data_IF_449928037468
#
_entry.id   IF_449928037468
#
_cell.length_a   1.000
_cell.length_b   1.000
_cell.length_c   1.000
_cell.angle_alpha   90.00
_cell.angle_beta   90.00
_cell.angle_gamma   90.00
#
_symmetry.space_group_name_H-M   'P 1'
#
loop_
_entity.id
_entity.type
_entity.pdbx_description
1 polymer ?
#
# COMPACT_ATOMS: atom_id res chain seq x y z
N UNK A 1 -9.91 -11.15 5.44
CA UNK A 1 -8.97 -10.47 5.67
C UNK A 1 -9.50 -8.63 5.37
N UNK A 2 -9.20 -8.65 3.74
CA UNK A 2 -9.44 -7.41 3.03
C UNK A 2 -10.70 -6.53 3.77
N UNK A 3 -11.80 -7.28 3.81
CA UNK A 3 -13.04 -6.40 4.58
C UNK A 3 -12.60 -5.65 5.84
N UNK A 4 -11.66 -6.33 7.00
CA UNK A 4 -11.49 -6.30 7.99
C UNK A 4 -10.36 -5.51 8.08
N UNK A 5 -9.84 -5.49 6.86
CA UNK A 5 -8.48 -4.10 6.83
C UNK A 5 -9.61 -2.59 6.86
N UNK A 6 -9.98 -2.85 5.93
CA UNK A 6 -10.81 -1.62 5.38
C UNK A 6 -11.55 -1.07 6.79
N UNK A 7 -12.46 -1.98 7.85
CA UNK A 7 -13.42 -1.52 8.60
C UNK A 7 -12.21 -0.81 9.63
N UNK A 8 -11.15 -1.71 9.68
CA UNK A 8 -10.10 -1.11 10.72
C UNK A 8 -9.53 0.30 10.50
N UNK A 9 -9.26 0.40 9.15
CA UNK A 9 -8.81 1.40 8.71
C UNK A 9 -9.95 2.71 8.83
N UNK A 10 -11.38 2.31 8.16
CA UNK A 10 -11.93 3.17 8.46
C UNK A 10 -12.40 3.87 9.93
N UNK A 11 -12.14 2.79 10.89
CA UNK A 11 -12.16 3.60 12.29
C UNK A 11 -11.10 4.18 12.76
N UNK A 12 -9.61 3.91 12.41
CA UNK A 12 -8.56 4.29 12.57
C UNK A 12 -8.45 5.71 11.89
N UNK A 13 -8.82 6.15 10.60
CA UNK A 13 -9.45 7.51 9.75
C UNK A 13 -10.29 8.28 10.68
N UNK A 14 -11.35 7.59 11.06
CA UNK A 14 -12.59 8.15 11.67
C UNK A 14 -11.68 8.78 13.09
N UNK A 15 -10.84 8.28 13.87
CA UNK A 15 -10.42 9.01 14.86
C UNK A 15 -8.84 9.73 15.03
N UNK A 16 -8.08 10.18 13.67
CA UNK A 16 -6.79 10.21 13.16
C UNK A 16 -7.16 10.88 11.89
N UNK A 17 -7.20 12.16 11.55
CA UNK A 17 -7.05 13.11 10.35
C UNK A 17 -5.30 12.62 9.89
N UNK A 18 -4.54 12.75 10.33
CA UNK A 18 -3.05 12.31 9.81
C UNK A 18 -3.19 10.60 8.90
N UNK A 19 -4.25 10.30 9.40
CA UNK A 19 -4.08 8.34 8.16
C UNK A 19 -4.70 8.80 6.88
N UNK A 20 -4.03 8.21 5.90
CA UNK A 20 -3.86 8.40 4.52
C UNK A 20 -3.94 7.30 4.22
N UNK A 21 -4.97 6.40 3.13
CA UNK A 21 -4.85 5.38 2.30
C UNK A 21 -4.51 5.89 0.68
N UNK A 22 -3.07 5.77 -0.30
CA UNK A 22 -3.59 5.52 -1.10
C UNK A 22 -3.51 4.21 -1.98
N UNK A 23 -3.95 4.69 -3.18
CA UNK A 23 -4.22 2.82 -4.60
C UNK A 23 -3.78 3.44 -5.30
N UNK A 24 -3.21 2.64 -5.94
CA UNK A 24 -2.65 1.94 -7.68
C UNK A 24 -3.84 2.16 -8.45
N UNK A 25 -4.91 2.94 -8.97
CA UNK A 25 -6.60 2.64 -9.45
C UNK A 25 -6.76 0.76 -9.29
N UNK A 26 -7.14 1.00 -8.19
CA UNK A 26 -7.27 -0.64 -7.53
C UNK A 26 -8.60 -0.16 -6.59
N UNK A 27 -9.32 -1.38 -6.11
CA UNK A 27 -10.38 -1.20 -5.12
C UNK A 27 -11.94 -0.59 -5.44
N UNK A 28 -11.95 -0.81 -6.87
CA UNK A 28 -13.65 -0.45 -7.24
C UNK A 28 -14.39 -1.10 -6.46
N UNK A 29 -15.77 -0.53 -5.73
CA UNK A 29 -16.51 -1.25 -5.50
C UNK A 29 -16.08 -1.35 -3.82
N UNK A 30 -14.92 -1.39 -3.72
CA UNK A 30 -13.75 -2.25 -2.08
C UNK A 30 -13.72 -0.44 -1.73
N UNK A 31 -13.79 0.46 -1.70
CA UNK A 31 -12.76 1.59 -1.33
C UNK A 31 -14.25 2.50 -1.39
N UNK A 32 -15.34 2.45 -1.71
CA UNK A 32 -16.42 3.59 -1.93
C UNK A 32 -16.73 4.12 -1.12
N UNK A 33 -16.96 3.44 0.12
CA UNK A 33 -17.58 4.04 1.01
C UNK A 33 -16.46 4.63 2.13
N UNK A 34 -15.45 4.04 1.46
CA UNK A 34 -14.02 4.55 2.54
C UNK A 34 -14.03 5.93 1.73
N UNK A 35 -13.89 6.18 0.76
CA UNK A 35 -13.78 7.52 -0.41
C UNK A 35 -14.68 8.32 0.16
N UNK A 36 -16.25 7.93 0.33
CA UNK A 36 -17.46 8.62 0.76
C UNK A 36 -17.21 9.08 1.78
N UNK A 37 -16.57 8.80 3.08
CA UNK A 37 -16.53 9.05 4.17
C UNK A 37 -15.54 10.13 4.52
N UNK A 38 -14.21 9.93 3.91
CA UNK A 38 -12.89 10.62 4.13
C UNK A 38 -12.30 10.94 2.27
N UNK A 39 -13.14 11.55 1.91
CA UNK A 39 -12.60 12.31 0.70
C UNK A 39 -10.81 12.71 0.48
N UNK A 40 -10.65 13.68 1.45
CA UNK A 40 -9.34 14.33 2.08
C UNK A 40 -8.20 13.04 2.37
N UNK A 41 -8.75 12.14 2.88
CA UNK A 41 -7.83 10.83 3.34
C UNK A 41 -7.22 10.07 2.47
N UNK A 42 -8.13 10.24 1.16
CA UNK A 42 -8.02 9.20 0.22
C UNK A 42 -7.33 9.94 -0.92
N UNK A 43 -6.06 9.36 -1.50
CA UNK A 43 -5.21 9.44 -2.89
C UNK A 43 -5.62 8.29 -3.92
N UNK A 44 -6.49 8.34 -4.97
CA UNK A 44 -5.71 7.41 -6.11
C UNK A 44 -4.56 7.80 -6.82
N UNK A 45 -3.67 7.30 -6.51
CA UNK A 45 -2.36 8.04 -7.68
C UNK A 45 -2.70 7.21 -9.15
N UNK A 46 -3.73 6.64 -9.73
CA UNK A 46 -3.49 5.61 -10.74
C UNK A 46 -2.29 4.55 -10.76
N UNK A 47 -2.34 4.23 -12.02
CA UNK A 47 -1.12 2.60 -12.61
C UNK A 47 -0.16 3.32 -12.64
N UNK A 48 0.02 3.84 -10.94
CA UNK A 48 2.23 4.58 -10.88
C UNK A 48 2.25 3.71 -9.50
N UNK A 49 2.27 2.65 -9.01
CA UNK A 49 3.05 2.46 -7.83
C UNK A 49 4.35 2.88 -7.16
N UNK A 50 4.68 2.39 -7.91
CA UNK A 50 6.54 3.35 -7.88
C UNK A 50 6.23 4.90 -7.35
N UNK A 51 5.69 5.43 -7.76
CA UNK A 51 5.44 7.45 -7.58
C UNK A 51 4.52 7.11 -6.08
N UNK A 52 2.92 5.84 -5.95
CA UNK A 52 2.84 6.03 -5.29
C UNK A 52 3.28 5.40 -3.85
N UNK A 53 4.38 5.19 -3.79
CA UNK A 53 5.20 4.52 -3.05
C UNK A 53 5.89 5.91 -2.35
N UNK A 54 6.66 6.42 -3.39
CA UNK A 54 7.94 7.99 -3.45
C UNK A 54 6.35 8.38 -2.63
N UNK A 55 5.47 8.89 -2.93
CA UNK A 55 4.16 9.85 -2.46
C UNK A 55 4.69 9.42 -0.84
N UNK A 56 3.46 8.21 -0.62
CA UNK A 56 3.42 8.12 0.33
C UNK A 56 4.92 7.78 1.50
N UNK A 57 6.19 7.87 1.13
CA UNK A 57 7.22 7.97 1.83
C UNK A 57 7.50 9.39 2.13
N UNK A 58 7.20 10.51 0.78
CA UNK A 58 7.38 12.37 1.60
C UNK A 58 6.45 12.57 2.30
N UNK A 59 5.00 12.17 2.19
CA UNK A 59 3.83 12.17 3.50
C UNK A 59 3.67 11.89 4.28
N UNK A 60 5.07 10.29 4.92
CA UNK A 60 5.08 9.98 5.97
C UNK A 60 5.84 10.84 6.97
N UNK A 61 7.28 11.31 6.12
CA UNK A 61 8.46 12.14 6.28
C UNK A 61 7.57 13.49 6.56
N UNK A 62 6.44 14.02 6.71
CA UNK A 62 5.86 14.88 6.82
C UNK A 62 4.61 14.73 7.76
N UNK A 63 5.17 13.73 8.84
CA UNK A 63 4.45 13.56 9.85
C UNK A 63 2.75 13.28 9.73
N UNK A 64 2.87 12.36 8.46
CA UNK A 64 1.51 11.58 8.54
C UNK A 64 2.04 9.89 8.12
N UNK A 65 0.78 8.60 8.75
CA UNK A 65 0.57 7.52 8.64
C UNK A 65 0.05 7.01 7.39
N UNK A 66 0.89 6.75 6.49
CA UNK A 66 0.35 6.13 5.44
C UNK A 66 -0.10 4.43 4.67
N UNK A 67 -1.13 4.47 4.32
CA UNK A 67 -1.28 2.90 4.14
C UNK A 67 -1.08 2.67 2.12
N UNK A 68 -0.54 2.48 1.60
CA UNK A 68 -0.74 2.06 0.10
C UNK A 68 -1.37 0.83 0.52
N UNK A 69 -2.11 0.83 -0.82
CA UNK A 69 -2.77 -0.45 -1.46
C UNK A 69 -2.74 -0.69 -2.88
N UNK A 70 -2.18 -2.35 -3.15
CA UNK A 70 -2.12 -2.77 -4.44
C UNK A 70 -2.36 -4.07 -4.24
N UNK A 71 -1.91 -5.08 -5.93
CA UNK A 71 -1.86 -6.10 -6.08
C UNK A 71 -0.54 -5.94 -5.38
N UNK A 72 -0.01 -7.78 -4.80
CA UNK A 72 0.91 -7.85 -4.30
C UNK A 72 2.57 -7.72 -5.34
N UNK A 73 2.36 -8.53 -6.35
CA UNK A 73 3.35 -7.93 -7.27
C UNK A 73 3.76 -6.92 -7.38
N UNK A 74 2.49 -5.66 -7.63
CA UNK A 74 2.68 -4.47 -8.19
C UNK A 74 3.06 -3.13 -6.74
N UNK A 75 2.63 -3.32 -5.86
CA UNK A 75 3.16 -2.90 -4.57
C UNK A 75 4.54 -3.46 -4.05
N UNK A 76 4.93 -5.00 -3.93
CA UNK A 76 5.97 -5.15 -3.73
C UNK A 76 7.12 -5.23 -4.66
N UNK A 77 6.89 -6.10 -5.47
CA UNK A 77 8.08 -6.29 -6.90
C UNK A 77 8.47 -5.40 -7.78
N UNK A 78 7.32 -4.48 -7.86
CA UNK A 78 7.56 -3.37 -8.66
C UNK A 78 8.03 -2.03 -8.40
N UNK A 79 8.05 -1.84 -7.06
CA UNK A 79 7.39 -1.30 -5.86
C UNK A 79 9.39 -1.18 -5.41
N UNK A 80 10.34 -2.16 -5.09
CA UNK A 80 11.28 -2.95 -4.57
C UNK A 80 12.47 -1.53 -4.39
N UNK A 81 13.34 -0.59 -5.07
CA UNK A 81 13.46 0.24 -5.41
C UNK A 81 13.03 1.44 -4.37
N UNK A 82 11.81 1.79 -4.08
CA UNK A 82 11.51 2.85 -3.57
C UNK A 82 10.87 2.11 -2.12
N UNK A 83 10.47 1.18 -2.21
CA UNK A 83 10.23 0.60 -0.87
C UNK A 83 11.63 0.59 0.04
N UNK A 84 13.02 0.11 -0.79
CA UNK A 84 14.11 -0.09 -0.13
C UNK A 84 14.69 1.37 0.33
N UNK A 85 15.04 2.25 -0.42
CA UNK A 85 15.80 3.59 -1.07
C UNK A 85 14.54 4.83 0.10
N UNK A 86 13.43 4.85 -0.46
CA UNK A 86 12.50 5.87 -0.32
C UNK A 86 11.61 5.64 0.92
N UNK A 87 11.57 4.77 1.50
CA UNK A 87 10.62 4.36 2.73
C UNK A 87 11.61 3.56 3.74
N UNK A 88 12.28 2.53 3.48
CA UNK A 88 12.79 1.35 4.55
C UNK A 88 13.87 2.37 5.37
N UNK A 89 14.86 3.00 4.38
CA UNK A 89 16.37 3.48 4.68
C UNK A 89 16.04 4.70 5.72
N UNK A 90 14.44 5.49 5.42
CA UNK A 90 14.59 6.82 6.35
C UNK A 90 13.52 6.53 6.99
N UNK A 91 13.45 5.46 7.91
CA UNK A 91 12.36 4.77 8.72
C UNK A 91 11.22 5.46 8.54
N UNK A 92 10.28 5.74 7.09
CA UNK A 92 9.30 6.15 6.78
C UNK A 92 8.27 5.42 7.24
N UNK A 93 6.89 6.23 7.65
CA UNK A 93 6.15 5.22 8.73
C UNK A 93 4.60 4.83 7.75
N UNK A 94 5.28 4.29 6.71
CA UNK A 94 4.52 3.52 5.54
C UNK A 94 4.30 2.21 5.40
N UNK A 95 3.10 2.14 5.78
CA UNK A 95 2.70 0.78 5.10
C UNK A 95 1.97 0.06 4.03
N UNK A 96 2.57 -0.95 3.77
CA UNK A 96 2.53 -1.40 2.15
C UNK A 96 1.41 -2.81 2.21
N UNK A 97 -0.09 -2.06 2.35
CA UNK A 97 -0.79 -3.21 2.27
C UNK A 97 -0.68 -3.85 0.82
N UNK A 98 -1.07 -5.21 0.83
CA UNK A 98 -1.36 -6.04 -0.66
C UNK A 98 -2.50 -7.23 -0.71
N UNK A 99 -2.74 -7.32 -1.82
CA UNK A 99 -3.63 -8.28 -1.94
C UNK A 99 -3.57 -9.48 -2.94
N UNK A 100 -3.65 -10.35 -2.67
CA UNK A 100 -3.24 -11.33 -3.22
C UNK A 100 -1.72 -11.70 -3.53
N UNK A 101 -1.24 -11.93 -2.49
CA UNK A 101 0.10 -12.97 -2.28
C UNK A 101 0.34 -13.96 -3.11
N UNK A 102 1.51 -14.61 -2.99
CA UNK A 102 1.72 -16.32 -3.47
C UNK A 102 0.92 -16.36 -5.20
N UNK A 103 0.73 -17.05 -5.21
CA UNK A 103 -0.54 -17.85 -6.00
C UNK A 103 -1.92 -17.49 -6.32
N UNK A 104 -2.82 -16.51 -5.89
CA UNK A 104 -3.54 -15.89 -5.44
C UNK A 104 -4.38 -15.64 -6.38
N UNK A 105 -3.35 -14.97 -7.68
CA UNK A 105 -3.60 -14.63 -9.09
C UNK A 105 -3.75 -15.84 -9.82
N UNK A 106 -3.67 -17.18 -9.61
CA UNK A 106 -3.05 -18.01 -10.61
C UNK A 106 -3.32 -18.07 -12.13
N UNK A 107 -4.83 -17.48 -13.07
CA UNK A 107 -4.74 -17.26 -13.90
C UNK A 107 -4.35 -16.34 -14.72
N UNK A 108 -4.01 -15.00 -13.53
CA UNK A 108 -3.26 -13.90 -14.62
C UNK A 108 -1.76 -14.13 -14.90
N UNK A 109 -1.69 -15.15 -14.46
CA UNK A 109 0.26 -15.75 -14.26
C UNK A 109 0.87 -14.73 -14.11
N UNK A 110 2.50 -15.30 -14.09
CA UNK A 110 3.57 -14.54 -13.63
C UNK A 110 3.68 -12.86 -13.11
N UNK A 111 2.62 -12.40 -14.05
CA UNK A 111 2.70 -10.60 -13.97
C UNK A 111 1.88 -10.29 -12.84
N UNK A 112 1.08 -11.39 -11.98
CA UNK A 112 0.27 -10.92 -11.22
C UNK A 112 0.99 -12.04 -9.88
N UNK A 113 1.91 -12.59 -10.07
CA UNK A 113 1.77 -13.53 -8.62
C UNK A 113 3.17 -12.85 -8.18
N UNK A 114 3.46 -13.31 -6.24
CA UNK A 114 4.48 -12.65 -6.01
C UNK A 114 4.40 -13.43 -4.75
N UNK A 115 5.17 -14.58 -5.35
CA UNK A 115 6.16 -15.56 -4.51
C UNK A 115 6.99 -15.54 -3.81
N UNK A 116 7.88 -14.31 -4.18
CA UNK A 116 9.30 -13.77 -3.46
C UNK A 116 9.32 -13.32 -3.30
N UNK A 117 8.00 -12.00 -2.83
CA UNK A 117 7.76 -11.00 -1.78
C UNK A 117 8.39 -11.42 -0.81
N UNK A 118 7.81 -11.70 0.15
CA UNK A 118 8.68 -12.17 1.31
C UNK A 118 9.82 -12.49 1.46
N UNK A 119 10.66 -12.75 0.87
CA UNK A 119 12.08 -13.63 0.31
C UNK A 119 12.71 -12.01 0.27
N UNK A 120 12.79 -11.35 -0.54
CA UNK A 120 12.94 -10.03 -1.20
C UNK A 120 12.78 -9.28 0.21
N UNK A 121 11.81 -8.69 1.02
CA UNK A 121 11.52 -7.96 1.47
C UNK A 121 11.88 -8.00 3.26
N UNK A 122 12.29 -9.18 3.61
CA UNK A 122 12.46 -9.60 4.54
C UNK A 122 14.15 -9.00 4.56
N UNK A 123 15.09 -9.51 3.57
CA UNK A 123 16.16 -9.12 2.97
C UNK A 123 16.41 -7.28 3.62
N UNK A 124 15.35 -6.76 3.19
CA UNK A 124 15.20 -5.27 3.39
C UNK A 124 15.46 -4.48 4.66
N UNK A 125 16.49 -4.12 5.57
CA UNK A 125 16.68 -3.59 6.97
C UNK A 125 15.85 -2.89 7.46
N UNK A 126 14.41 -3.11 8.57
CA UNK A 126 13.95 -2.14 9.22
C UNK A 126 12.48 -2.42 8.59
N UNK A 127 12.18 -3.65 7.73
CA UNK A 127 10.58 -3.97 7.49
C UNK A 127 9.92 -4.68 8.33
N UNK A 128 8.93 -5.20 8.64
CA UNK A 128 8.12 -6.31 9.47
C UNK A 128 6.73 -6.59 8.89
#
# INVERSE_FOLDING_TARGET
>A
MRDHFIEKLSELTGADKGIFLLTGDLGFAVFDDYRKRFPENFINVGIAEQNMTGLAAGMALEGKVVFTYSIANFSTLRCLEQIRNDASYHDANVKVVSIGGGFSYGPLGISHHATEDLAILRAIPGMT
#
